data_IF_365113791756
#
_entry.id   IF_365113791756
#
_cell.length_a   1.000
_cell.length_b   1.000
_cell.length_c   1.000
_cell.angle_alpha   90.00
_cell.angle_beta   90.00
_cell.angle_gamma   90.00
#
_symmetry.space_group_name_H-M   'P 1'
#
loop_
_entity.id
_entity.type
_entity.pdbx_description
1 polymer ?
#
# COMPACT_ATOMS: atom_id res chain seq x y z
N UNK A 1 12.78 -31.43 44.11
CA UNK A 1 13.49 -31.34 42.75
C UNK A 1 12.22 -31.57 41.14
N UNK A 2 11.23 -30.78 41.58
CA UNK A 2 9.69 -30.80 40.47
C UNK A 2 8.60 -29.25 40.86
N UNK A 3 9.93 -27.98 40.94
CA UNK A 3 8.65 -27.32 40.81
C UNK A 3 9.29 -26.01 39.99
N UNK A 4 10.54 -26.09 39.10
CA UNK A 4 11.21 -24.91 38.38
C UNK A 4 10.56 -25.09 36.55
N UNK A 5 9.78 -26.01 36.20
CA UNK A 5 8.91 -26.41 35.19
C UNK A 5 7.96 -25.45 34.63
N UNK A 6 7.05 -25.06 35.98
CA UNK A 6 5.87 -24.58 35.60
C UNK A 6 5.35 -23.45 35.65
N UNK A 7 6.66 -22.31 35.90
CA UNK A 7 6.59 -21.24 35.62
C UNK A 7 7.40 -20.77 34.28
N UNK A 8 8.54 -21.57 33.85
CA UNK A 8 9.09 -21.22 32.29
C UNK A 8 7.77 -21.76 31.27
N UNK A 9 6.22 -22.32 31.75
CA UNK A 9 6.04 -22.69 30.41
C UNK A 9 4.40 -21.20 31.06
N UNK A 10 3.98 -20.67 31.94
CA UNK A 10 3.05 -19.71 32.25
C UNK A 10 3.90 -18.42 31.36
N UNK A 11 5.65 -18.11 31.44
CA UNK A 11 5.70 -16.85 30.83
C UNK A 11 5.56 -17.07 29.16
N UNK A 12 6.07 -18.12 28.69
CA UNK A 12 5.65 -18.56 27.30
C UNK A 12 4.86 -18.27 26.93
N UNK A 13 3.36 -19.07 27.70
CA UNK A 13 1.71 -18.46 27.19
C UNK A 13 1.57 -17.13 27.36
N UNK A 14 1.78 -16.46 28.76
CA UNK A 14 2.00 -14.60 28.63
C UNK A 14 2.43 -14.13 27.23
N UNK A 15 4.04 -14.48 27.16
CA UNK A 15 4.54 -13.70 25.37
C UNK A 15 3.59 -14.19 24.41
N UNK A 16 3.48 -15.27 23.79
CA UNK A 16 2.76 -16.11 23.14
C UNK A 16 0.75 -15.17 22.82
N UNK A 17 -0.14 -15.03 24.40
CA UNK A 17 -0.71 -14.21 24.57
C UNK A 17 -0.75 -12.92 24.63
N UNK A 18 0.46 -11.99 24.11
CA UNK A 18 0.85 -10.76 24.28
C UNK A 18 1.37 -10.56 22.75
N UNK A 19 1.77 -11.39 22.04
CA UNK A 19 1.72 -11.74 20.47
C UNK A 19 1.16 -11.96 19.68
N UNK A 20 -0.28 -12.10 19.86
CA UNK A 20 -1.34 -12.73 19.22
C UNK A 20 -2.43 -11.75 19.58
N UNK A 21 -2.54 -10.52 20.26
CA UNK A 21 -3.50 -9.49 20.30
C UNK A 21 -3.34 -8.34 19.12
N UNK A 22 -1.79 -8.24 18.83
CA UNK A 22 -1.34 -7.44 17.73
C UNK A 22 -2.07 -7.32 16.42
N UNK A 23 -2.85 -8.45 15.59
CA UNK A 23 -3.29 -8.98 14.41
C UNK A 23 -4.84 -8.00 13.85
N UNK A 24 -5.52 -7.70 14.88
CA UNK A 24 -6.39 -7.08 14.91
C UNK A 24 -6.53 -5.52 15.49
N UNK A 25 -5.61 -4.79 14.30
CA UNK A 25 -5.16 -3.01 14.30
C UNK A 25 -5.50 -2.88 13.11
N UNK A 26 -7.06 -3.23 12.67
CA UNK A 26 -7.73 -2.32 11.88
C UNK A 26 -7.90 -1.01 11.81
N UNK A 27 -7.32 -0.23 11.20
CA UNK A 27 -7.40 0.97 10.59
C UNK A 27 -7.41 2.07 11.85
N UNK A 28 -6.22 2.10 12.73
CA UNK A 28 -6.45 3.46 13.69
C UNK A 28 -6.47 4.76 12.58
N UNK A 29 -7.24 4.90 12.17
CA UNK A 29 -7.58 6.42 11.59
C UNK A 29 -7.34 7.37 12.68
N UNK A 30 -5.85 7.88 12.53
CA UNK A 30 -5.82 9.42 13.58
C UNK A 30 -6.49 10.53 12.59
N UNK A 31 -8.03 10.73 13.13
CA UNK A 31 -8.50 11.54 13.37
C UNK A 31 -8.21 11.80 15.05
N UNK A 32 -6.90 13.02 15.28
CA UNK A 32 -7.10 13.81 16.69
C UNK A 32 -8.46 14.13 16.75
N UNK A 33 -9.55 13.70 17.30
CA UNK A 33 -11.03 13.41 17.25
C UNK A 33 -11.69 14.80 17.32
N UNK A 34 -11.36 15.78 15.98
CA UNK A 34 -12.17 16.44 15.79
C UNK A 34 -13.92 16.33 15.98
N UNK A 35 -14.25 17.09 16.96
CA UNK A 35 -15.50 16.50 16.79
C UNK A 35 -16.42 17.50 16.08
N UNK A 36 -17.02 17.04 15.16
CA UNK A 36 -17.48 17.94 14.23
C UNK A 36 -18.78 18.19 14.74
N UNK A 37 -19.69 19.25 13.90
CA UNK A 37 -20.83 19.40 14.65
C UNK A 37 -21.99 20.23 13.45
N UNK A 38 -23.31 19.75 13.53
CA UNK A 38 -24.33 20.52 12.32
C UNK A 38 -23.69 21.72 11.80
N UNK A 39 -23.36 21.43 10.44
CA UNK A 39 -23.14 22.71 9.41
C UNK A 39 -21.11 22.87 9.13
N UNK A 40 -20.72 21.57 9.77
CA UNK A 40 -19.35 21.49 9.56
C UNK A 40 -19.15 20.63 8.30
N UNK A 41 -17.80 21.70 7.10
CA UNK A 41 -17.42 20.23 5.67
C UNK A 41 -16.91 19.51 6.42
N UNK A 42 -16.66 18.36 6.00
CA UNK A 42 -16.28 16.85 6.19
C UNK A 42 -15.42 16.07 5.19
N UNK A 43 -13.95 15.58 5.41
CA UNK A 43 -13.74 14.42 4.29
C UNK A 43 -14.12 13.45 4.76
N UNK A 44 -14.61 12.10 5.11
CA UNK A 44 -14.97 10.53 4.99
C UNK A 44 -14.26 9.77 4.32
N UNK A 45 -12.89 9.18 4.41
CA UNK A 45 -12.29 8.31 4.02
C UNK A 45 -12.77 7.07 4.08
N UNK A 46 -12.50 6.28 3.01
CA UNK A 46 -12.21 4.85 3.03
C UNK A 46 -10.99 4.35 2.15
N UNK A 47 -10.59 4.07 3.31
CA UNK A 47 -9.08 3.37 2.32
C UNK A 47 -9.21 2.16 1.81
N UNK A 48 -8.61 1.46 0.81
CA UNK A 48 -8.50 -0.25 0.55
C UNK A 48 -7.11 -0.36 1.00
N UNK A 49 -7.45 -1.84 1.17
CA UNK A 49 -5.48 -1.91 0.90
C UNK A 49 -4.95 -2.47 0.20
N UNK A 50 -5.50 -2.17 -1.26
CA UNK A 50 -4.85 -2.02 -2.73
C UNK A 50 -5.09 0.01 -2.93
N UNK A 51 -4.11 0.69 -2.93
CA UNK A 51 -4.43 2.33 -2.97
C UNK A 51 -4.97 2.52 -3.91
N UNK A 52 -5.37 1.52 -5.07
CA UNK A 52 -6.16 2.72 -6.09
C UNK A 52 -7.28 2.16 -6.38
N UNK A 53 -7.87 1.14 -5.12
CA UNK A 53 -9.66 1.21 -4.72
C UNK A 53 -10.03 1.44 -3.56
N UNK A 54 -8.90 2.97 -3.30
CA UNK A 54 -8.94 4.59 -1.96
C UNK A 54 -10.33 4.95 -2.47
N UNK A 55 -11.46 5.32 -1.91
CA UNK A 55 -12.80 6.04 -1.69
C UNK A 55 -12.72 7.19 -0.92
N UNK A 56 -13.11 8.15 -1.30
CA UNK A 56 -14.09 9.02 -0.19
C UNK A 56 -15.01 9.65 -0.58
N UNK A 57 -15.53 10.63 0.91
CA UNK A 57 -16.81 11.42 0.21
C UNK A 57 -16.27 13.13 0.87
N UNK A 58 -16.70 14.06 0.22
CA UNK A 58 -17.06 15.32 0.88
C UNK A 58 -18.54 15.69 0.93
N UNK A 59 -18.52 15.78 2.31
CA UNK A 59 -19.85 16.89 2.13
C UNK A 59 -20.10 17.66 3.85
N UNK A 60 -21.35 17.98 4.00
CA UNK A 60 -21.89 18.59 5.60
C UNK A 60 -22.22 17.89 6.22
N UNK A 61 -21.94 17.86 7.50
CA UNK A 61 -22.52 17.16 8.97
C UNK A 61 -24.03 18.07 8.82
N UNK A 62 -25.07 16.65 8.73
CA UNK A 62 -26.43 17.30 8.84
C UNK A 62 -26.57 17.29 10.61
N UNK A 63 -26.48 16.70 11.19
CA UNK A 63 -26.32 15.94 12.75
C UNK A 63 -25.19 14.85 13.16
N UNK A 64 -24.79 14.87 14.36
CA UNK A 64 -24.33 14.09 15.12
C UNK A 64 -25.24 12.85 16.11
N UNK A 65 -25.16 11.46 15.59
CA UNK A 65 -25.92 10.62 16.11
C UNK A 65 -25.53 10.08 17.35
N UNK A 66 -26.60 9.62 17.98
CA UNK A 66 -26.31 9.26 19.22
C UNK A 66 -25.16 8.51 19.63
N UNK A 67 -24.61 7.84 18.79
CA UNK A 67 -23.81 6.54 18.82
C UNK A 67 -22.32 7.45 18.16
N UNK A 68 -22.19 8.98 18.41
CA UNK A 68 -21.19 9.99 17.85
C UNK A 68 -20.57 9.45 16.57
N UNK A 69 -21.48 9.13 15.73
CA UNK A 69 -21.07 8.91 13.55
C UNK A 69 -21.66 10.02 13.42
N UNK A 70 -21.52 10.55 12.37
CA UNK A 70 -22.28 11.46 12.02
C UNK A 70 -23.12 11.06 10.50
N UNK A 71 -24.33 12.11 10.57
CA UNK A 71 -25.23 11.72 9.32
C UNK A 71 -25.15 13.18 8.54
N UNK A 72 -23.89 13.06 7.03
CA UNK A 72 -23.56 13.57 5.80
C UNK A 72 -24.57 13.54 5.12
N UNK A 73 -24.62 15.59 4.40
CA UNK A 73 -25.05 15.34 3.23
C UNK A 73 -23.88 15.08 1.83
N UNK A 74 -24.12 14.46 1.27
CA UNK A 74 -22.88 14.04 0.16
C UNK A 74 -22.83 15.12 -0.85
N UNK A 75 -21.70 15.76 -0.74
CA UNK A 75 -21.76 16.70 -1.84
C UNK A 75 -20.91 16.20 -2.94
N UNK A 76 -19.85 15.25 -2.85
CA UNK A 76 -18.73 14.40 -3.41
C UNK A 76 -18.56 13.72 -3.14
N UNK A 77 -18.50 12.21 -4.09
CA UNK A 77 -17.87 11.16 -3.97
C UNK A 77 -16.99 10.24 -4.75
N UNK A 78 -15.91 10.07 -4.12
CA UNK A 78 -14.72 9.89 -5.25
C UNK A 78 -14.79 8.47 -4.77
N UNK A 79 -14.11 7.62 -6.18
CA UNK A 79 -13.89 6.12 -5.78
C UNK A 79 -12.83 5.30 -7.01
N UNK A 80 -11.55 5.04 -6.84
CA UNK A 80 -10.99 4.41 -7.60
C UNK A 80 -9.81 5.77 -7.86
N UNK A 81 -8.67 5.26 -7.96
CA UNK A 81 -7.46 6.05 -8.23
C UNK A 81 -6.91 6.35 -9.93
N UNK A 82 -6.81 7.28 -10.43
CA UNK A 82 -5.92 7.80 -11.77
C UNK A 82 -6.10 9.37 -11.20
N UNK A 83 -5.32 9.62 -10.36
CA UNK A 83 -5.04 11.30 -9.64
C UNK A 83 -3.67 12.09 -10.53
N UNK A 84 -3.88 11.67 -11.91
CA UNK A 84 -2.99 12.52 -12.24
C UNK A 84 -2.67 11.52 -14.06
N UNK A 85 -3.82 12.39 -14.67
CA UNK A 85 -3.74 12.55 -16.30
C UNK A 85 -4.87 11.74 -16.68
N UNK A 86 -6.19 11.00 -16.38
CA UNK A 86 -7.23 10.60 -16.53
C UNK A 86 -8.80 10.89 -15.47
N UNK A 87 -9.27 11.97 -15.24
CA UNK A 87 -10.60 12.28 -14.59
C UNK A 87 -11.32 12.51 -16.51
N UNK A 88 -11.44 11.52 -16.66
CA UNK A 88 -12.34 10.84 -17.62
C UNK A 88 -13.67 10.49 -17.19
N UNK A 89 -14.71 11.42 -16.72
CA UNK A 89 -16.31 11.18 -17.25
C UNK A 89 -16.44 10.36 -18.25
N UNK A 90 -16.72 9.13 -18.65
CA UNK A 90 -17.56 8.41 -20.14
C UNK A 90 -18.85 9.83 -20.07
N UNK A 91 -18.86 10.41 -21.06
CA UNK A 91 -19.76 11.24 -21.44
C UNK A 91 -20.99 10.47 -22.39
N UNK A 92 -22.13 10.42 -22.59
CA UNK A 92 -22.72 10.35 -23.42
C UNK A 92 -24.09 11.44 -24.17
N UNK A 93 -23.65 11.99 -24.75
CA UNK A 93 -24.42 12.90 -25.47
C UNK A 93 -23.66 14.45 -24.98
N UNK A 94 -23.74 15.30 -26.08
CA UNK A 94 -23.46 16.66 -26.06
C UNK A 94 -24.68 17.61 -26.22
N UNK A 95 -24.74 18.79 -25.79
CA UNK A 95 -25.39 19.98 -25.95
C UNK A 95 -24.81 21.06 -26.08
N UNK A 96 -25.19 21.77 -27.30
CA UNK A 96 -24.20 23.07 -27.30
C UNK A 96 -24.25 24.26 -26.59
N UNK A 97 -25.54 24.51 -25.66
CA UNK A 97 -25.84 25.99 -24.79
C UNK A 97 -25.38 26.16 -23.84
N UNK A 98 -24.30 25.32 -23.25
CA UNK A 98 -23.90 25.96 -21.93
C UNK A 98 -22.79 26.79 -21.54
N UNK A 99 -22.86 27.70 -22.09
CA UNK A 99 -21.40 28.79 -22.15
C UNK A 99 -21.75 30.17 -21.61
N UNK A 100 -22.27 30.15 -20.17
CA UNK A 100 -23.04 31.54 -19.69
C UNK A 100 -22.98 32.09 -18.49
N UNK A 101 -22.08 31.13 -17.30
CA UNK A 101 -21.31 31.87 -16.17
C UNK A 101 -19.94 31.50 -15.92
N UNK A 102 -19.51 32.24 -15.89
CA UNK A 102 -17.82 32.52 -15.62
C UNK A 102 -17.25 32.40 -14.23
N UNK A 103 -16.34 31.49 -13.74
CA UNK A 103 -15.75 31.97 -12.51
C UNK A 103 -14.32 31.34 -12.72
N UNK A 104 -13.61 32.72 -12.40
CA UNK A 104 -11.99 32.37 -12.50
C UNK A 104 -11.65 32.66 -10.94
N UNK A 105 -11.55 31.68 -10.09
CA UNK A 105 -11.22 31.49 -8.87
C UNK A 105 -11.09 30.01 -8.25
N UNK A 106 -9.86 29.17 -8.40
CA UNK A 106 -9.49 27.85 -7.84
C UNK A 106 -9.97 26.72 -7.78
N UNK A 107 -9.91 25.83 -8.90
CA UNK A 107 -9.67 24.57 -8.89
C UNK A 107 -11.39 24.21 -8.63
N UNK A 108 -12.68 24.24 -10.05
CA UNK A 108 -13.57 24.51 -10.19
C UNK A 108 -13.85 22.50 -10.04
N UNK A 109 -14.14 21.75 -9.98
CA UNK A 109 -14.52 20.44 -9.74
C UNK A 109 -15.31 20.28 -11.30
N UNK A 110 -14.89 19.08 -12.13
CA UNK A 110 -15.82 18.85 -13.42
C UNK A 110 -17.44 18.46 -12.95
N UNK A 111 -18.36 18.94 -13.68
CA UNK A 111 -19.94 19.03 -13.65
C UNK A 111 -19.42 17.70 -15.13
N UNK A 112 -20.40 16.81 -15.61
CA UNK A 112 -21.18 15.60 -14.88
C UNK A 112 -21.11 14.35 -15.26
N UNK A 113 -20.95 13.57 -13.71
CA UNK A 113 -20.79 12.07 -14.00
C UNK A 113 -22.29 11.33 -13.97
N UNK A 114 -23.10 11.59 -14.87
CA UNK A 114 -23.87 11.56 -15.25
C UNK A 114 -24.56 10.51 -14.41
N UNK A 115 -25.81 11.70 -13.43
CA UNK A 115 -27.06 11.29 -12.54
C UNK A 115 -27.00 10.12 -11.89
N UNK A 116 -26.49 10.66 -10.34
CA UNK A 116 -27.06 10.44 -9.19
C UNK A 116 -28.08 11.90 -9.21
N UNK A 117 -29.72 11.38 -8.72
CA UNK A 117 -30.07 12.57 -8.35
C UNK A 117 -29.76 12.82 -7.06
N UNK A 118 -29.36 14.27 -7.36
CA UNK A 118 -28.08 15.08 -6.53
C UNK A 118 -28.69 15.59 -5.38
N UNK A 119 -29.96 15.52 -5.20
CA UNK A 119 -31.17 16.02 -4.00
C UNK A 119 -30.60 15.13 -2.60
N UNK A 120 -29.49 15.52 -2.12
CA UNK A 120 -28.88 15.67 -0.84
C UNK A 120 -29.23 14.30 -0.39
N UNK A 121 -28.06 13.04 -0.57
CA UNK A 121 -28.21 12.08 -0.16
C UNK A 121 -27.35 12.22 1.01
N UNK A 122 -28.18 11.85 2.58
CA UNK A 122 -27.61 11.48 3.59
C UNK A 122 -26.65 10.34 4.03
N UNK A 123 -25.40 10.02 4.56
CA UNK A 123 -25.16 8.75 4.70
C UNK A 123 -24.61 9.09 6.63
N UNK A 124 -24.94 7.71 7.00
CA UNK A 124 -24.65 7.77 8.33
C UNK A 124 -23.17 7.01 8.26
N UNK A 125 -22.19 8.25 8.48
CA UNK A 125 -20.36 7.65 8.62
C UNK A 125 -20.14 7.56 9.69
N UNK A 126 -18.97 6.80 9.92
CA UNK A 126 -18.16 6.35 11.56
C UNK A 126 -17.44 7.67 11.70
N UNK A 127 -17.83 8.14 13.10
CA UNK A 127 -16.96 9.33 13.54
C UNK A 127 -15.17 9.06 12.80
N UNK A 128 -15.02 7.57 13.17
CA UNK A 128 -13.24 7.20 12.71
C UNK A 128 -12.34 7.50 11.56
N UNK A 129 -13.86 7.73 10.61
CA UNK A 129 -13.92 8.17 9.11
C UNK A 129 -13.51 9.54 9.03
N UNK A 130 -14.37 9.90 9.70
CA UNK A 130 -14.23 11.64 9.03
C UNK A 130 -13.20 12.13 9.80
N UNK A 131 -12.79 13.14 8.89
CA UNK A 131 -11.33 13.76 8.91
C UNK A 131 -11.88 15.11 8.49
N UNK A 132 -11.05 16.33 8.90
CA UNK A 132 -11.25 18.10 7.81
C UNK A 132 -10.52 17.91 6.66
N UNK A 133 -11.17 18.83 5.73
CA UNK A 133 -11.09 18.76 4.66
C UNK A 133 -9.53 18.33 4.03
N UNK A 134 -9.06 19.64 4.40
CA UNK A 134 -7.22 19.56 4.20
C UNK A 134 -6.46 18.87 4.80
N UNK A 135 -6.93 17.72 5.96
CA UNK A 135 -5.81 16.51 6.38
C UNK A 135 -6.53 15.76 5.45
N UNK A 136 -7.92 15.03 5.06
CA UNK A 136 -8.13 13.99 4.49
C UNK A 136 -7.85 14.31 2.67
N UNK A 137 -7.92 15.28 2.29
CA UNK A 137 -6.83 15.38 0.90
C UNK A 137 -5.62 15.17 0.87
N UNK A 138 -4.50 15.64 2.08
CA UNK A 138 -3.82 15.55 2.05
C UNK A 138 -3.28 14.13 2.40
N UNK A 139 -4.35 13.22 3.09
CA UNK A 139 -3.87 11.77 3.32
C UNK A 139 -3.89 11.43 2.37
N UNK A 140 -5.33 11.27 1.33
CA UNK A 140 -5.25 10.43 0.44
C UNK A 140 -4.20 10.56 -1.38
N UNK A 141 -3.69 11.90 -1.00
CA UNK A 141 -2.09 12.30 -1.77
C UNK A 141 -1.33 11.91 -1.74
N UNK A 142 -1.08 11.65 -0.30
CA UNK A 142 0.15 11.07 0.09
C UNK A 142 -0.31 9.43 -0.36
N UNK A 143 -1.21 8.91 -0.33
CA UNK A 143 -1.39 7.37 -0.12
C UNK A 143 -1.01 7.06 -1.44
N UNK A 144 -1.72 8.00 -2.85
CA UNK A 144 -1.38 7.44 -4.26
C UNK A 144 0.22 8.19 -4.42
N UNK A 145 0.82 8.92 -3.53
CA UNK A 145 1.87 9.23 -3.63
C UNK A 145 3.08 7.80 -3.50
N UNK A 146 2.84 7.33 -3.03
CA UNK A 146 3.57 5.97 -2.07
C UNK A 146 2.92 5.15 -2.95
N UNK A 147 1.87 4.82 -3.51
CA UNK A 147 1.45 3.68 -4.40
C UNK A 147 1.90 4.06 -5.85
N UNK A 148 2.43 5.76 -6.45
CA UNK A 148 3.16 6.08 -8.15
C UNK A 148 4.43 5.38 -7.46
N UNK A 149 5.28 5.53 -6.11
CA UNK A 149 6.57 5.15 -5.96
C UNK A 149 6.49 3.90 -6.27
N UNK A 150 5.67 3.54 -5.30
CA UNK A 150 5.88 1.63 -5.45
C UNK A 150 5.75 1.13 -7.09
N UNK A 151 4.93 1.15 -7.63
CA UNK A 151 4.11 1.13 -9.23
C UNK A 151 5.80 1.72 -10.03
N UNK A 152 6.07 2.40 -10.09
CA UNK A 152 7.51 3.18 -10.59
C UNK A 152 8.77 2.08 -10.70
N UNK A 153 8.87 1.64 -9.23
CA UNK A 153 10.06 0.67 -8.62
C UNK A 153 10.10 -0.82 -9.51
N UNK A 154 8.10 -1.14 -9.13
CA UNK A 154 7.90 -2.44 -9.65
C UNK A 154 8.09 -2.42 -11.36
N UNK A 155 7.74 -0.99 -11.73
CA UNK A 155 7.80 -1.45 -13.33
C UNK A 155 9.75 -1.29 -13.91
N UNK A 156 10.47 -0.38 -13.19
CA UNK A 156 11.94 0.21 -13.29
C UNK A 156 11.72 0.86 -14.28
N UNK A 157 10.51 2.28 -13.97
CA UNK A 157 10.29 3.47 -15.34
C UNK A 157 9.92 4.22 -14.26
N UNK A 158 10.38 5.37 -13.81
CA UNK A 158 11.79 5.15 -13.77
C UNK A 158 13.14 4.25 -13.22
N UNK A 159 13.92 4.65 -13.15
CA UNK A 159 14.55 3.75 -11.99
C UNK A 159 14.60 4.88 -11.06
N UNK A 160 14.09 3.97 -9.81
CA UNK A 160 13.93 4.71 -8.46
C UNK A 160 15.70 4.66 -7.47
N UNK A 161 15.91 5.64 -7.51
CA UNK A 161 16.83 5.82 -6.28
C UNK A 161 16.77 5.33 -4.82
N UNK A 162 17.49 5.19 -4.46
CA UNK A 162 17.42 4.94 -2.66
C UNK A 162 17.12 6.26 -2.02
N UNK A 163 17.14 7.58 -2.09
CA UNK A 163 16.93 8.58 -1.49
C UNK A 163 15.53 8.46 -1.92
N UNK A 164 14.93 8.64 -2.96
CA UNK A 164 13.72 8.65 -3.29
C UNK A 164 12.72 7.56 -2.80
N UNK A 165 13.24 6.23 -2.60
CA UNK A 165 12.61 5.29 -1.90
C UNK A 165 12.70 5.19 -0.29
N UNK A 166 13.97 6.13 0.68
CA UNK A 166 13.73 6.44 2.20
C UNK A 166 12.47 7.80 2.57
N UNK A 167 12.92 8.41 1.30
CA UNK A 167 11.78 9.34 1.64
C UNK A 167 10.46 9.12 1.38
N UNK A 168 9.86 8.44 0.60
CA UNK A 168 8.37 7.39 0.29
C UNK A 168 8.53 6.16 1.42
N UNK A 169 8.95 5.78 2.32
CA UNK A 169 9.07 5.14 3.76
C UNK A 169 8.85 6.47 4.46
N UNK A 170 9.41 7.60 4.70
CA UNK A 170 9.37 8.72 5.68
C UNK A 170 7.91 8.96 5.67
N UNK A 171 7.26 9.12 4.32
CA UNK A 171 5.91 9.57 3.71
C UNK A 171 5.23 8.93 4.39
N UNK A 172 5.29 7.28 4.21
CA UNK A 172 4.60 6.33 4.95
C UNK A 172 4.43 6.51 6.15
N UNK A 173 5.60 6.30 7.47
CA UNK A 173 5.39 6.59 8.83
C UNK A 173 4.78 8.21 8.71
N UNK A 174 5.00 9.11 8.39
CA UNK A 174 4.40 10.49 8.72
C UNK A 174 2.50 10.37 8.69
N UNK A 175 2.04 9.55 7.66
CA UNK A 175 0.46 9.35 7.44
C UNK A 175 0.22 8.11 8.02
N UNK A 176 0.90 7.27 8.70
CA UNK A 176 0.72 6.06 9.75
C UNK A 176 0.21 5.30 8.64
N UNK A 177 0.81 4.69 7.35
CA UNK A 177 0.38 3.91 6.62
C UNK A 177 1.58 2.56 6.67
N UNK A 178 1.77 2.28 8.27
CA UNK A 178 2.88 1.20 8.84
C UNK A 178 3.10 0.41 8.03
N UNK A 179 1.86 -0.18 7.63
CA UNK A 179 2.15 -1.47 6.36
C UNK A 179 2.88 -1.33 5.48
N UNK A 180 3.50 -0.10 4.78
CA UNK A 180 4.35 0.29 3.77
C UNK A 180 5.90 0.19 4.19
N UNK A 181 6.26 0.43 5.39
CA UNK A 181 7.51 0.65 5.77
C UNK A 181 7.84 -0.71 5.49
N UNK A 182 7.50 -1.74 5.96
CA UNK A 182 7.96 -3.20 5.94
C UNK A 182 8.31 -3.61 4.18
N UNK A 183 7.96 -3.48 3.76
CA UNK A 183 7.32 -3.37 1.71
C UNK A 183 8.51 -2.31 1.55
N UNK A 184 8.81 -0.72 1.79
CA UNK A 184 9.75 -0.45 0.99
C UNK A 184 11.37 -0.54 1.65
N UNK A 185 11.46 -1.57 2.91
CA UNK A 185 12.71 -2.16 3.52
C UNK A 185 13.23 -2.75 2.65
N UNK A 186 11.89 -4.25 2.00
CA UNK A 186 12.59 -4.71 0.55
C UNK A 186 13.06 -4.35 -0.57
N UNK A 187 11.59 -3.36 -0.38
CA UNK A 187 12.29 -2.39 -1.93
C UNK A 187 13.55 -1.80 -2.00
N UNK A 188 14.05 -1.34 -0.88
CA UNK A 188 15.64 -0.86 -0.56
C UNK A 188 16.50 -1.82 -1.11
N UNK A 189 16.12 -2.81 -0.37
CA UNK A 189 16.99 -4.52 -0.15
C UNK A 189 17.19 -4.89 -1.73
N UNK A 190 15.92 -4.77 -2.16
CA UNK A 190 16.12 -5.07 -3.82
C UNK A 190 16.87 -4.11 -4.83
N UNK A 191 16.87 -3.13 -4.32
CA UNK A 191 17.45 -1.93 -5.43
C UNK A 191 19.08 -2.08 -5.21
N UNK A 192 19.03 -2.35 -3.79
CA UNK A 192 20.81 -1.88 -3.42
C UNK A 192 21.63 -3.64 -4.19
N UNK A 193 20.27 -4.92 -4.59
CA UNK A 193 21.13 -6.22 -5.18
C UNK A 193 21.41 -6.05 -6.10
N UNK A 194 20.77 -5.02 -7.20
CA UNK A 194 20.87 -4.79 -8.81
C UNK A 194 21.69 -3.40 -9.25
N UNK A 195 22.39 -2.12 -8.10
CA UNK A 195 22.54 -1.02 -8.43
C UNK A 195 23.81 -1.06 -7.57
N UNK A 196 24.61 -0.26 -8.16
CA UNK A 196 26.01 0.67 -6.93
C UNK A 196 25.21 1.43 -6.29
N UNK A 197 25.68 2.22 -5.48
CA UNK A 197 25.62 3.25 -4.36
C UNK A 197 25.25 4.72 -5.44
N UNK A 198 26.32 4.45 -6.41
CA UNK A 198 26.36 5.48 -7.25
C UNK A 198 25.04 5.34 -8.50
N UNK A 199 23.79 4.25 -7.97
CA UNK A 199 22.99 4.64 -9.05
C UNK A 199 23.51 3.70 -10.19
N UNK A 200 24.57 2.96 -10.66
CA UNK A 200 24.75 2.90 -12.04
C UNK A 200 24.54 1.46 -11.91
N UNK A 201 24.26 0.31 -12.93
CA UNK A 201 23.57 -1.10 -13.34
C UNK A 201 24.91 -2.03 -12.21
N UNK A 202 24.83 -2.69 -11.50
CA UNK A 202 25.92 -3.94 -11.46
C UNK A 202 26.08 -4.95 -13.12
N UNK A 203 27.44 -4.96 -12.63
CA UNK A 203 27.35 -6.21 -13.77
C UNK A 203 26.67 -7.66 -13.13
N UNK A 204 26.60 -8.45 -14.16
CA UNK A 204 25.83 -9.96 -13.82
C UNK A 204 26.63 -10.68 -13.30
N UNK A 205 27.84 -10.40 -12.84
CA UNK A 205 28.34 -11.63 -11.63
C UNK A 205 28.40 -10.16 -10.52
N UNK A 206 28.47 -9.40 -10.35
CA UNK A 206 28.56 -8.59 -8.98
C UNK A 206 27.24 -8.92 -8.50
N UNK A 207 26.29 -9.03 -9.30
CA UNK A 207 25.30 -9.11 -8.61
C UNK A 207 24.35 -10.54 -8.09
N UNK A 208 25.27 -11.11 -7.82
CA UNK A 208 24.87 -12.85 -7.56
C UNK A 208 25.01 -13.02 -6.34
N UNK A 209 26.58 -12.54 -5.20
CA UNK A 209 25.95 -12.63 -4.16
C UNK A 209 24.75 -11.88 -3.64
N UNK A 210 24.77 -10.54 -3.76
CA UNK A 210 23.65 -9.91 -3.78
C UNK A 210 22.21 -10.17 -3.61
N UNK A 211 21.99 -10.61 -4.94
CA UNK A 211 20.65 -11.79 -4.83
C UNK A 211 20.88 -12.71 -3.71
N UNK A 212 21.67 -13.80 -4.02
CA UNK A 212 21.26 -14.95 -2.82
C UNK A 212 21.31 -14.28 -1.47
N UNK A 213 21.63 -13.42 -1.25
CA UNK A 213 21.28 -12.51 0.22
C UNK A 213 20.21 -11.80 -0.06
N UNK A 214 19.45 -11.45 -0.51
CA UNK A 214 18.42 -10.77 -0.96
C UNK A 214 17.11 -12.22 -0.54
N UNK A 215 17.12 -13.09 -1.61
CA UNK A 215 16.45 -14.41 -1.54
C UNK A 215 16.03 -15.06 -0.07
N UNK A 216 17.75 -15.58 0.48
CA UNK A 216 17.63 -15.51 1.92
C UNK A 216 16.86 -15.04 3.05
N UNK A 217 16.75 -13.38 2.48
CA UNK A 217 15.93 -12.15 3.37
C UNK A 217 14.43 -12.56 2.85
N UNK A 218 14.18 -12.96 1.98
CA UNK A 218 13.04 -13.06 1.62
C UNK A 218 12.52 -14.19 2.22
N UNK A 219 13.17 -15.44 2.29
CA UNK A 219 12.75 -16.74 3.59
C UNK A 219 12.79 -16.30 4.66
N UNK A 220 13.52 -15.11 5.30
CA UNK A 220 13.14 -14.90 6.42
C UNK A 220 11.78 -14.05 6.71
N UNK A 221 11.74 -13.43 5.51
CA UNK A 221 10.34 -12.57 5.99
C UNK A 221 9.12 -13.64 5.52
N UNK A 222 9.18 -14.56 5.09
CA UNK A 222 7.88 -15.42 4.98
C UNK A 222 8.05 -16.66 6.12
N UNK A 223 8.63 -17.24 6.57
CA UNK A 223 9.22 -17.60 7.99
C UNK A 223 8.29 -17.04 9.23
N UNK A 224 9.07 -15.78 9.28
CA UNK A 224 8.39 -15.00 10.30
C UNK A 224 6.64 -14.18 10.23
N UNK A 225 6.09 -14.42 8.69
CA UNK A 225 5.04 -14.43 8.54
C UNK A 225 3.96 -15.71 7.89
N UNK A 226 3.95 -16.54 8.70
CA UNK A 226 3.05 -17.58 8.20
C UNK A 226 1.35 -17.30 7.09
N UNK A 227 1.04 -16.20 7.63
CA UNK A 227 -0.32 -15.45 6.86
C UNK A 227 0.12 -15.12 5.49
N UNK A 228 0.86 -14.29 5.62
CA UNK A 228 1.51 -13.54 4.17
C UNK A 228 2.46 -14.77 3.29
N UNK A 229 3.06 -16.07 3.85
CA UNK A 229 3.14 -17.20 3.12
C UNK A 229 2.20 -17.88 2.88
N UNK A 230 1.17 -18.40 3.79
CA UNK A 230 0.17 -18.79 2.65
C UNK A 230 -0.66 -17.94 1.55
N UNK A 231 -0.72 -16.60 1.82
CA UNK A 231 -0.99 -16.05 0.76
C UNK A 231 -0.28 -15.99 -0.55
N UNK A 232 1.16 -15.94 -0.11
CA UNK A 232 2.12 -16.00 -1.53
C UNK A 232 2.25 -17.00 -2.32
N UNK A 233 2.49 -18.16 -1.80
CA UNK A 233 2.41 -20.18 -1.96
C UNK A 233 1.64 -20.39 -2.28
N UNK A 234 0.06 -19.50 -2.44
CA UNK A 234 -0.90 -19.89 -3.02
C UNK A 234 -1.13 -20.28 -4.75
N UNK A 235 -1.63 -21.05 -4.99
CA UNK A 235 -1.64 -21.44 -5.98
C UNK A 235 -2.71 -20.88 -7.07
N UNK A 236 -3.38 -20.21 -6.22
CA UNK A 236 -4.55 -19.52 -6.78
C UNK A 236 -4.81 -18.28 -5.83
N UNK A 237 -3.89 -17.28 -6.15
CA UNK A 237 -4.29 -16.05 -5.07
C UNK A 237 -5.74 -15.29 -5.11
N UNK A 238 -6.13 -14.95 -3.78
CA UNK A 238 -7.39 -14.41 -3.55
C UNK A 238 -7.06 -12.84 -3.05
N UNK A 239 -7.18 -12.46 -4.87
CA UNK A 239 -6.43 -11.05 -4.47
C UNK A 239 -7.43 -10.27 -3.87
N UNK A 240 -8.96 -10.35 -4.09
CA UNK A 240 -10.07 -9.47 -2.76
C UNK A 240 -9.73 -9.56 -1.79
N UNK A 241 -8.94 -11.02 -0.78
CA UNK A 241 -8.67 -11.28 0.34
C UNK A 241 -7.49 -10.76 0.71
N UNK A 242 -6.10 -10.74 -0.42
CA UNK A 242 -4.92 -9.74 -0.29
C UNK A 242 -5.43 -8.11 0.03
N UNK A 243 -6.21 -7.86 -0.71
CA UNK A 243 -5.97 -6.45 -1.40
C UNK A 243 -6.70 -5.74 0.04
N UNK A 244 -7.28 -6.46 1.24
CA UNK A 244 -7.77 -6.09 2.41
C UNK A 244 -6.60 -5.12 3.24
N UNK A 245 -5.78 -5.87 2.60
CA UNK A 245 -4.47 -5.10 4.01
C UNK A 245 -3.22 -4.74 2.90
N UNK A 246 -2.95 -3.69 2.72
CA UNK A 246 -1.80 -2.89 2.00
C UNK A 246 -0.42 -3.49 2.50
N UNK A 247 0.04 -3.81 3.36
CA UNK A 247 1.17 -5.04 3.40
C UNK A 247 0.71 -5.94 2.93
N UNK A 248 -0.25 -6.48 3.05
CA UNK A 248 -0.09 -7.88 2.36
C UNK A 248 -0.09 -7.60 0.64
N UNK A 249 -0.86 -7.13 0.41
CA UNK A 249 -1.02 -6.54 -0.92
C UNK A 249 0.60 -6.05 -1.86
N UNK A 250 0.93 -5.23 -1.46
CA UNK A 250 2.22 -4.87 -1.60
C UNK A 250 3.20 -6.08 -0.95
N UNK A 251 3.45 -6.18 -0.04
CA UNK A 251 4.47 -7.18 0.05
C UNK A 251 4.12 -8.33 -0.53
N UNK A 252 3.37 -9.30 -0.75
CA UNK A 252 3.26 -10.23 -2.13
C UNK A 252 3.82 -9.68 -3.70
N UNK A 253 2.97 -8.30 -3.83
CA UNK A 253 3.82 -7.91 -5.34
C UNK A 253 5.81 -7.66 -5.39
N UNK A 254 6.25 -7.33 -3.94
CA UNK A 254 7.18 -7.20 -4.05
C UNK A 254 8.20 -8.20 -3.79
N UNK A 255 7.89 -9.84 -3.42
CA UNK A 255 8.40 -10.61 -3.38
C UNK A 255 8.33 -11.62 -4.54
N UNK A 256 7.29 -11.13 -5.54
CA UNK A 256 7.28 -11.70 -6.81
C UNK A 256 8.39 -10.56 -7.45
N UNK A 257 7.76 -9.87 -7.45
CA UNK A 257 9.28 -8.71 -8.23
C UNK A 257 10.92 -9.59 -8.19
N UNK A 258 10.90 -9.48 -7.06
CA UNK A 258 12.51 -10.00 -6.22
C UNK A 258 12.24 -11.36 -6.32
N UNK A 259 12.02 -12.34 -6.65
CA UNK A 259 12.24 -13.24 -6.82
C UNK A 259 12.05 -13.60 -8.22
N UNK A 260 11.70 -12.67 -9.45
CA UNK A 260 11.58 -12.65 -10.71
C UNK A 260 12.63 -12.16 -11.56
N UNK A 261 13.60 -11.26 -10.67
CA UNK A 261 14.19 -10.28 -11.14
C UNK A 261 15.59 -11.30 -11.01
N UNK A 262 15.50 -11.78 -9.83
CA UNK A 262 16.65 -13.14 -9.28
C UNK A 262 17.06 -14.38 -9.90
N UNK A 263 15.68 -15.13 -10.95
CA UNK A 263 15.69 -15.94 -11.74
C UNK A 263 16.55 -15.43 -12.79
N UNK A 264 15.32 -14.16 -13.34
CA UNK A 264 16.03 -13.67 -14.40
C UNK A 264 17.77 -13.47 -15.05
N UNK A 265 18.43 -12.93 -13.80
CA UNK A 265 19.72 -12.92 -13.61
C UNK A 265 20.20 -14.04 -13.67
N UNK A 266 19.89 -15.44 -13.76
CA UNK A 266 20.42 -16.49 -13.80
C UNK A 266 20.87 -16.82 -15.69
N UNK A 267 20.23 -16.13 -16.22
CA UNK A 267 20.13 -16.35 -17.75
C UNK A 267 21.17 -14.86 -18.25
N UNK A 268 21.83 -13.77 -17.68
CA UNK A 268 22.32 -13.13 -18.01
C UNK A 268 23.88 -13.50 -18.01
N UNK A 269 24.73 -12.93 -19.32
CA UNK A 269 25.76 -12.87 -19.93
C UNK A 269 26.96 -12.17 -19.11
N UNK A 270 27.97 -13.49 -18.42
CA UNK A 270 28.93 -12.98 -17.56
C UNK A 270 28.71 -13.34 -16.41
N UNK A 271 27.83 -14.29 -15.73
CA UNK A 271 27.56 -14.85 -14.76
C UNK A 271 28.36 -15.78 -14.43
N UNK A 272 29.10 -16.49 -14.82
CA UNK A 272 29.97 -17.57 -14.93
C UNK A 272 31.00 -16.66 -14.14
N UNK A 273 31.84 -15.60 -14.50
CA UNK A 273 32.48 -14.92 -13.51
C UNK A 273 32.48 -14.74 -12.38
N UNK A 274 31.26 -14.83 -11.43
CA UNK A 274 31.37 -14.83 -9.93
C UNK A 274 31.05 -16.41 -9.40
N UNK A 275 31.77 -17.06 -10.28
CA UNK A 275 31.98 -18.88 -9.63
C UNK A 275 30.77 -19.56 -9.83
N UNK A 276 31.32 -20.57 -9.97
CA UNK A 276 29.83 -22.27 -10.30
C UNK A 276 29.40 -22.56 -8.92
N UNK A 277 29.92 -22.29 -8.04
CA UNK A 277 29.44 -22.04 -6.43
C UNK A 277 28.63 -21.68 -6.12
N UNK A 278 28.65 -19.91 -6.82
CA UNK A 278 27.57 -19.15 -5.98
C UNK A 278 26.38 -18.54 -7.39
N UNK A 279 27.01 -19.26 -8.53
CA UNK A 279 25.71 -19.46 -9.14
C UNK A 279 24.80 -20.56 -9.26
N UNK A 280 25.25 -21.73 -8.61
CA UNK A 280 24.41 -22.82 -8.14
C UNK A 280 23.79 -23.08 -6.90
N UNK A 281 24.17 -22.00 -6.00
CA UNK A 281 23.41 -21.63 -4.87
C UNK A 281 22.29 -20.63 -5.41
N UNK A 282 22.67 -19.63 -5.74
CA UNK A 282 21.21 -18.88 -6.33
C UNK A 282 20.22 -19.61 -7.42
N UNK A 283 20.60 -20.76 -7.83
CA UNK A 283 19.66 -21.50 -8.81
C UNK A 283 18.82 -22.00 -7.69
N UNK A 284 19.69 -23.03 -6.79
CA UNK A 284 18.96 -23.86 -5.42
C UNK A 284 17.94 -22.77 -5.08
N UNK A 285 18.51 -21.78 -4.43
CA UNK A 285 17.34 -20.61 -3.65
C UNK A 285 15.98 -20.07 -4.24
N UNK A 286 16.58 -19.67 -5.58
CA UNK A 286 15.21 -19.73 -6.57
C UNK A 286 14.54 -20.45 -6.71
N UNK A 287 14.82 -22.13 -7.16
CA UNK A 287 13.86 -23.22 -6.75
C UNK A 287 13.31 -23.40 -5.45
N UNK A 288 14.22 -23.31 -4.56
CA UNK A 288 13.45 -23.64 -3.21
C UNK A 288 12.41 -22.76 -2.64
N UNK A 289 12.79 -21.35 -3.03
CA UNK A 289 11.27 -20.36 -2.87
C UNK A 289 10.82 -20.06 -4.03
N UNK A 290 10.16 -21.26 -4.72
CA UNK A 290 9.22 -21.20 -6.00
C UNK A 290 7.73 -21.70 -5.14
N UNK A 291 7.02 -20.49 -5.86
CA UNK A 291 5.77 -20.82 -5.81
C UNK A 291 5.06 -21.93 -6.42
N UNK A 292 4.31 -22.83 -5.41
CA UNK A 292 3.48 -23.47 -6.24
C UNK A 292 2.48 -23.37 -7.46
N UNK A 293 3.22 -23.57 -8.89
CA UNK A 293 2.60 -23.37 -10.18
C UNK A 293 1.26 -24.31 -10.47
#
# INVERSE_FOLDING_TARGET
MFLTSSLFNLQKILLVLFSVVFIFGAAQSRAAEHLFQAGDHVFVAFPAGNVKDDAFIVGQVKRVQPNGDYLVEVESYVEGHDYGSSCIPMIKKEDPEATALGYDVGWTVWKDTTKLDTQRLDYVVPKRLTMRIDEGKHYFVERNNLYIVFGRWKSDAPVMTLDRIERAQREAKAIRLDGFIPVFELVKYHRKTFYHESNRPLYASERIEPAIAMLEYLQTILQQDATLHALWAAKQRDWPKIGQSSYHYFMIEALDKALADAKDQLYEEGIEMAGVERVQRLRDLTETIKRNS
#
